data_IF_949954224659
#
_entry.id   IF_949954224659
#
_cell.length_a   1.000
_cell.length_b   1.000
_cell.length_c   1.000
_cell.angle_alpha   90.00
_cell.angle_beta   90.00
_cell.angle_gamma   90.00
#
_symmetry.space_group_name_H-M   'P 1'
#
loop_
_entity.id
_entity.type
_entity.pdbx_description
1 polymer ?
#
# COMPACT_ATOMS: atom_id res chain seq x y z
N UNK A 1 -7.17 -4.41 -1.55
CA UNK A 1 -6.32 -4.22 -2.60
C UNK A 1 -6.94 -4.41 -4.04
N UNK A 2 -7.73 -5.91 -4.12
CA UNK A 2 -8.37 -7.35 -5.06
C UNK A 2 -9.58 -5.97 -5.70
N UNK A 3 -9.79 -4.78 -5.02
CA UNK A 3 -10.79 -4.05 -6.05
C UNK A 3 -10.43 -2.97 -6.70
N UNK A 4 -9.18 -2.55 -6.31
CA UNK A 4 -8.77 -1.75 -7.26
C UNK A 4 -7.75 -2.34 -8.27
N UNK A 5 -6.89 -3.50 -7.82
CA UNK A 5 -6.97 -4.26 -9.24
C UNK A 5 -7.69 -4.47 -10.08
N UNK A 6 -9.02 -4.83 -9.86
CA UNK A 6 -9.86 -5.16 -10.76
C UNK A 6 -10.40 -3.85 -11.40
N UNK A 7 -10.71 -2.60 -10.69
CA UNK A 7 -11.21 -1.76 -11.16
C UNK A 7 -9.92 -1.29 -12.80
N UNK A 8 -8.21 -1.24 -11.93
CA UNK A 8 -7.58 -0.92 -13.02
C UNK A 8 -7.63 -1.79 -14.20
N UNK A 9 -7.64 -3.24 -14.08
CA UNK A 9 -8.00 -4.17 -15.14
C UNK A 9 -8.79 -3.96 -16.16
N UNK A 10 -10.22 -3.58 -15.47
CA UNK A 10 -11.30 -3.12 -16.54
C UNK A 10 -10.97 -1.70 -17.21
N UNK A 11 -10.15 -1.02 -16.18
CA UNK A 11 -9.49 0.15 -16.87
C UNK A 11 -8.44 0.11 -18.37
N UNK A 12 -7.73 -0.80 -17.87
CA UNK A 12 -6.63 -1.04 -19.20
C UNK A 12 -7.39 -1.74 -20.33
N UNK A 13 -8.29 -2.68 -19.88
CA UNK A 13 -9.33 -3.09 -20.73
C UNK A 13 -10.45 -2.47 -21.87
N UNK A 14 -10.65 -1.33 -20.76
CA UNK A 14 -11.81 -0.25 -21.74
C UNK A 14 -10.50 0.43 -22.67
N UNK A 15 -9.67 1.27 -22.04
CA UNK A 15 -8.45 1.73 -23.17
C UNK A 15 -8.05 0.85 -23.66
N UNK A 16 -7.71 -0.61 -24.14
CA UNK A 16 -7.21 -1.05 -25.65
C UNK A 16 -8.16 -1.04 -26.05
N UNK A 17 -9.44 -1.08 -25.86
CA UNK A 17 -10.97 -1.58 -26.71
C UNK A 17 -10.80 -0.07 -27.42
N UNK A 18 -10.51 1.21 -26.59
CA UNK A 18 -11.06 2.51 -27.34
C UNK A 18 -10.06 2.98 -28.14
N UNK A 19 -8.50 2.47 -27.82
CA UNK A 19 -7.57 2.85 -28.72
C UNK A 19 -7.45 1.81 -30.02
N UNK A 20 -7.87 0.17 -29.80
CA UNK A 20 -8.07 0.19 -31.07
C UNK A 20 -9.15 0.25 -31.74
N UNK A 21 -10.37 0.72 -31.19
CA UNK A 21 -11.40 1.49 -32.60
C UNK A 21 -11.24 2.84 -33.05
N UNK A 22 -9.97 3.68 -32.35
CA UNK A 22 -9.43 4.86 -32.74
C UNK A 22 -8.82 4.21 -33.81
N UNK A 23 -7.74 3.38 -33.82
CA UNK A 23 -7.08 2.83 -34.82
C UNK A 23 -7.85 2.11 -35.70
N UNK A 24 -9.01 1.84 -35.87
CA UNK A 24 -9.81 1.32 -37.10
C UNK A 24 -10.65 2.72 -37.16
N UNK A 25 -11.22 3.46 -36.87
CA UNK A 25 -11.54 4.75 -36.74
C UNK A 25 -10.77 5.74 -38.03
N UNK A 26 -9.41 5.91 -37.83
CA UNK A 26 -8.56 6.52 -38.62
C UNK A 26 -8.46 5.57 -39.97
N UNK A 27 -8.15 4.52 -39.73
CA UNK A 27 -8.46 3.93 -41.31
C UNK A 27 -9.67 4.11 -42.23
N UNK A 28 -10.51 3.94 -41.25
CA UNK A 28 -11.74 4.37 -41.94
C UNK A 28 -12.04 5.36 -42.13
N UNK A 29 -11.58 6.62 -41.56
CA UNK A 29 -11.21 7.95 -42.21
C UNK A 29 -10.25 8.19 -43.15
N UNK A 30 -9.41 7.46 -43.28
CA UNK A 30 -8.46 7.16 -44.86
C UNK A 30 -8.99 6.36 -45.99
N UNK A 31 -10.01 5.79 -45.26
CA UNK A 31 -10.64 4.78 -46.56
C UNK A 31 -11.88 5.73 -46.63
N UNK A 32 -12.24 6.99 -45.84
CA UNK A 32 -13.29 7.99 -47.08
C UNK A 32 -14.84 7.27 -46.31
N UNK A 33 -15.09 6.61 -45.28
CA UNK A 33 -16.36 6.01 -44.91
C UNK A 33 -16.22 6.72 -43.61
N UNK A 34 -17.98 7.42 -43.09
CA UNK A 34 -18.30 8.38 -42.36
C UNK A 34 -19.13 7.71 -41.21
N UNK A 35 -18.51 7.42 -40.17
CA UNK A 35 -19.05 6.61 -39.15
C UNK A 35 -19.34 7.09 -38.25
N UNK A 36 -20.92 6.88 -37.46
CA UNK A 36 -21.67 7.12 -36.23
C UNK A 36 -21.61 7.66 -35.31
N UNK A 37 -21.24 8.86 -34.45
CA UNK A 37 -20.58 9.50 -33.42
C UNK A 37 -21.11 9.08 -32.04
N UNK A 38 -22.33 8.50 -31.71
CA UNK A 38 -22.95 8.17 -30.80
C UNK A 38 -22.22 6.81 -29.85
N UNK A 39 -21.85 6.23 -30.31
CA UNK A 39 -21.01 4.79 -29.14
C UNK A 39 -19.60 5.33 -28.75
N UNK A 40 -19.17 6.54 -29.44
CA UNK A 40 -17.80 7.20 -28.52
C UNK A 40 -18.26 7.36 -26.87
N UNK A 41 -19.09 8.30 -27.18
CA UNK A 41 -19.28 9.46 -25.64
C UNK A 41 -19.92 8.65 -24.95
N UNK A 42 -20.55 7.43 -24.70
CA UNK A 42 -21.12 6.49 -23.90
C UNK A 42 -19.77 5.72 -22.91
N UNK A 43 -18.83 5.58 -24.32
CA UNK A 43 -17.14 5.26 -23.57
C UNK A 43 -16.40 5.64 -22.60
N UNK A 44 -16.60 6.88 -23.40
CA UNK A 44 -15.38 7.94 -22.59
C UNK A 44 -16.26 8.19 -21.39
N UNK A 45 -17.59 8.85 -21.07
CA UNK A 45 -17.89 8.81 -19.64
C UNK A 45 -17.93 7.24 -19.04
N UNK A 46 -17.60 6.18 -19.07
CA UNK A 46 -17.36 5.17 -18.62
C UNK A 46 -16.19 4.79 -18.22
N UNK A 47 -14.92 5.39 -18.92
CA UNK A 47 -13.68 5.11 -18.43
C UNK A 47 -13.41 6.47 -17.92
N UNK A 48 -14.13 7.53 -17.70
CA UNK A 48 -13.99 9.02 -17.01
C UNK A 48 -14.34 8.50 -15.50
N UNK A 49 -15.75 7.41 -15.02
CA UNK A 49 -16.27 6.92 -14.00
C UNK A 49 -15.02 6.34 -13.76
N UNK A 50 -14.46 4.97 -14.57
CA UNK A 50 -13.73 4.43 -13.86
C UNK A 50 -12.74 4.97 -13.57
N UNK A 51 -11.91 6.04 -14.26
CA UNK A 51 -10.96 7.14 -13.25
C UNK A 51 -11.13 7.46 -12.33
N UNK A 52 -12.37 8.32 -12.06
CA UNK A 52 -12.78 8.57 -11.05
C UNK A 52 -13.03 7.82 -9.59
N UNK A 53 -13.44 6.69 -9.73
CA UNK A 53 -12.81 5.32 -9.05
C UNK A 53 -11.98 5.42 -8.21
N UNK A 54 -11.12 5.19 -9.11
CA UNK A 54 -9.33 4.74 -9.32
C UNK A 54 -9.01 5.78 -7.85
N UNK A 55 -8.66 6.73 -8.79
CA UNK A 55 -8.84 8.24 -7.76
C UNK A 55 -9.22 8.20 -6.45
N UNK A 56 -10.41 7.80 -5.80
CA UNK A 56 -11.08 7.49 -4.80
C UNK A 56 -10.81 6.55 -3.99
N UNK A 57 -10.70 5.21 -4.61
CA UNK A 57 -9.50 4.22 -4.03
C UNK A 57 -8.60 4.20 -3.50
N UNK A 58 -7.79 5.26 -4.44
CA UNK A 58 -6.36 5.64 -4.04
C UNK A 58 -6.11 6.72 -2.75
N UNK A 59 -7.04 7.58 -2.61
CA UNK A 59 -7.24 8.28 -1.68
C UNK A 59 -7.64 7.77 -0.22
N UNK A 60 -8.60 6.67 -0.63
CA UNK A 60 -9.08 5.74 0.93
C UNK A 60 -7.97 5.11 1.11
N UNK A 61 -7.24 4.44 0.65
CA UNK A 61 -6.11 3.67 0.39
C UNK A 61 -5.36 4.24 1.90
N UNK A 62 -4.68 5.75 1.02
CA UNK A 62 -3.77 6.89 1.90
C UNK A 62 -4.22 6.73 3.05
N UNK A 63 -5.33 7.61 3.18
CA UNK A 63 -5.96 7.84 4.01
C UNK A 63 -5.73 6.85 5.33
N UNK A 64 -6.51 5.34 5.09
CA UNK A 64 -6.30 4.49 5.81
C UNK A 64 -4.81 4.39 6.16
N UNK A 65 -4.03 4.05 5.86
CA UNK A 65 -2.44 3.85 6.16
C UNK A 65 -2.18 4.79 6.75
N UNK A 66 -2.18 6.32 7.07
CA UNK A 66 -1.82 7.29 7.74
C UNK A 66 -2.47 7.13 9.12
N UNK A 67 -3.92 6.62 9.07
CA UNK A 67 -4.62 6.44 10.08
C UNK A 67 -3.80 5.56 11.11
N UNK A 68 -3.49 4.27 10.09
CA UNK A 68 -2.76 3.35 11.02
C UNK A 68 -1.70 3.63 11.95
N UNK A 69 -0.79 4.65 10.83
CA UNK A 69 0.46 5.07 11.28
C UNK A 69 0.68 6.30 12.39
N UNK A 70 -0.72 6.99 12.40
CA UNK A 70 -0.76 7.54 13.69
C UNK A 70 -1.21 7.24 14.82
N UNK A 71 -2.52 5.93 15.03
CA UNK A 71 -2.74 5.08 15.75
C UNK A 71 -1.24 4.22 15.95
N UNK A 72 -0.64 3.76 15.84
CA UNK A 72 1.25 2.90 15.51
C UNK A 72 1.94 3.97 16.53
N UNK A 73 2.00 5.22 16.14
CA UNK A 73 2.82 6.38 16.79
C UNK A 73 2.05 6.60 17.86
N UNK A 74 0.91 6.64 18.34
CA UNK A 74 0.00 7.05 19.38
C UNK A 74 0.41 6.04 20.68
N UNK A 75 0.33 4.83 20.28
CA UNK A 75 0.05 3.79 21.16
C UNK A 75 1.73 2.71 21.13
N UNK A 76 2.07 3.14 20.35
CA UNK A 76 3.46 2.56 20.90
C UNK A 76 4.50 3.60 21.55
N UNK A 77 4.17 4.78 21.19
CA UNK A 77 4.17 6.12 21.91
C UNK A 77 4.78 5.79 23.49
N UNK A 78 3.83 5.34 24.04
CA UNK A 78 3.27 5.21 25.75
C UNK A 78 2.90 3.76 26.13
N UNK A 79 2.95 2.98 25.18
CA UNK A 79 2.51 0.99 25.43
C UNK A 79 3.65 0.22 25.24
N UNK A 80 4.54 0.82 24.55
CA UNK A 80 5.93 0.01 24.73
C UNK A 80 7.17 0.20 25.37
N UNK A 81 7.97 -0.45 25.42
CA UNK A 81 9.17 -0.18 26.14
C UNK A 81 10.39 0.39 25.42
N UNK A 82 11.23 1.24 25.60
CA UNK A 82 11.92 1.84 25.19
C UNK A 82 12.64 1.53 23.65
N UNK A 83 13.35 -0.11 24.15
CA UNK A 83 13.92 -0.69 22.67
C UNK A 83 13.07 -0.87 21.13
N UNK A 84 11.51 -1.39 22.21
CA UNK A 84 10.84 -2.04 21.10
C UNK A 84 9.92 -0.87 20.43
N UNK A 85 9.96 0.47 21.15
CA UNK A 85 9.63 2.05 20.37
C UNK A 85 10.82 2.26 19.62
N UNK A 86 12.05 2.04 19.61
CA UNK A 86 13.39 2.81 18.86
C UNK A 86 12.63 2.13 17.16
N UNK A 87 12.54 0.48 17.31
CA UNK A 87 12.52 -0.53 16.23
C UNK A 87 11.27 -0.01 15.52
N UNK A 88 10.02 0.09 16.23
CA UNK A 88 8.58 0.32 15.44
C UNK A 88 9.16 2.01 14.78
N UNK A 89 9.48 2.77 15.96
CA UNK A 89 10.11 4.43 15.14
C UNK A 89 10.64 4.28 13.97
N UNK A 90 11.99 2.87 13.62
CA UNK A 90 13.23 3.44 12.45
C UNK A 90 12.20 2.40 11.81
N UNK A 91 11.23 1.79 11.91
CA UNK A 91 10.54 0.97 10.90
C UNK A 91 9.45 2.30 10.04
N UNK A 92 8.83 2.59 10.99
CA UNK A 92 8.07 3.58 10.49
C UNK A 92 8.27 5.13 9.45
N UNK A 93 10.04 5.33 9.78
CA UNK A 93 10.73 6.41 9.32
C UNK A 93 11.20 5.97 7.76
N UNK A 94 11.50 4.29 7.80
CA UNK A 94 11.86 4.01 6.92
C UNK A 94 11.28 3.89 6.05
N UNK A 95 10.30 3.61 5.71
CA UNK A 95 8.49 3.87 4.92
C UNK A 95 8.52 4.58 3.64
N UNK A 96 8.71 5.88 3.87
CA UNK A 96 8.93 6.71 2.91
C UNK A 96 9.86 6.53 1.92
N UNK A 97 10.98 5.71 2.30
CA UNK A 97 12.29 5.67 1.65
C UNK A 97 11.61 4.55 0.51
N UNK A 98 11.12 3.53 1.43
CA UNK A 98 10.95 1.80 1.10
C UNK A 98 9.97 2.05 -0.24
N UNK A 99 8.96 3.21 0.04
CA UNK A 99 7.86 3.07 -1.10
C UNK A 99 8.30 4.17 -1.89
N UNK A 100 9.25 4.99 -2.05
CA UNK A 100 10.03 5.60 -3.06
C UNK A 100 10.49 4.60 -4.50
N UNK A 101 11.43 3.86 -3.80
CA UNK A 101 12.03 2.62 -4.53
C UNK A 101 11.02 1.41 -5.15
N UNK A 102 9.69 1.09 -4.23
CA UNK A 102 8.53 0.18 -4.36
C UNK A 102 7.82 0.95 -5.91
N UNK A 103 7.86 2.22 -5.71
CA UNK A 103 7.35 3.41 -6.80
C UNK A 103 8.27 2.95 -7.99
N UNK A 104 9.19 3.23 -7.96
CA UNK A 104 10.58 3.12 -8.76
C UNK A 104 10.62 1.89 -9.70
N UNK A 105 10.26 0.79 -8.88
CA UNK A 105 10.49 -0.82 -9.63
C UNK A 105 9.27 -0.57 -10.15
N UNK A 106 8.09 -0.27 -9.48
CA UNK A 106 6.79 -0.69 -10.36
C UNK A 106 6.50 0.19 -11.71
N UNK A 107 6.95 1.36 -11.75
CA UNK A 107 7.12 2.12 -12.98
C UNK A 107 8.35 1.64 -13.65
N UNK A 108 9.55 0.99 -13.41
CA UNK A 108 10.18 0.45 -14.49
C UNK A 108 9.51 -0.90 -15.01
N UNK A 109 8.90 -1.61 -14.44
CA UNK A 109 8.01 -3.17 -14.21
C UNK A 109 6.84 -2.58 -15.29
N UNK A 110 6.48 -1.54 -15.90
CA UNK A 110 5.41 -1.19 -16.29
C UNK A 110 5.62 -1.36 -17.96
N UNK A 111 5.52 -2.12 -18.85
CA UNK A 111 5.68 -2.22 -20.40
C UNK A 111 4.75 -1.22 -20.66
N UNK A 112 4.68 0.14 -20.77
CA UNK A 112 3.74 0.81 -21.98
C UNK A 112 4.81 1.80 -22.52
N UNK A 113 5.27 1.86 -23.36
CA UNK A 113 5.30 3.15 -24.36
C UNK A 113 5.43 4.74 -24.10
N UNK A 114 6.28 5.20 -23.84
CA UNK A 114 6.86 6.98 -24.55
C UNK A 114 7.76 7.09 -24.55
N UNK A 115 9.09 6.25 -24.94
CA UNK A 115 10.06 7.31 -26.05
C UNK A 115 10.26 7.30 -27.38
N UNK A 116 9.15 7.99 -27.41
CA UNK A 116 9.15 9.15 -28.44
C UNK A 116 9.07 10.44 -28.43
N UNK A 117 10.08 11.24 -27.93
CA UNK A 117 10.61 12.58 -28.06
C UNK A 117 10.66 12.42 -30.03
N UNK A 118 10.07 12.91 -30.63
CA UNK A 118 10.43 13.12 -31.84
C UNK A 118 8.72 14.01 -32.71
N UNK A 119 8.61 15.13 -32.05
CA UNK A 119 9.14 16.00 -33.31
C UNK A 119 7.51 16.30 -33.87
N UNK A 120 7.13 17.87 -34.05
CA UNK A 120 6.10 18.54 -34.65
C UNK A 120 5.15 17.95 -35.52
N UNK A 121 3.72 18.82 -34.80
CA UNK A 121 2.30 18.54 -35.71
C UNK A 121 1.31 19.04 -34.48
N UNK A 122 0.72 20.15 -35.11
CA UNK A 122 0.13 21.15 -34.67
C UNK A 122 -1.71 20.45 -34.79
N UNK A 123 -1.98 20.21 -33.36
CA UNK A 123 -3.61 19.53 -33.26
C UNK A 123 -4.15 19.30 -31.96
N UNK A 124 -4.45 20.58 -30.90
CA UNK A 124 -4.24 20.06 -29.69
C UNK A 124 -5.13 20.16 -29.04
N UNK A 125 -5.81 18.91 -28.78
CA UNK A 125 -7.10 18.65 -28.24
C UNK A 125 -7.64 16.92 -27.87
N UNK A 126 -7.04 16.09 -28.91
CA UNK A 126 -6.98 14.83 -28.46
C UNK A 126 -6.23 14.58 -27.05
N UNK A 127 -4.91 15.15 -27.25
CA UNK A 127 -4.02 14.91 -26.44
C UNK A 127 -3.99 14.84 -25.06
N UNK A 128 -4.85 15.85 -24.31
CA UNK A 128 -4.98 15.90 -22.91
C UNK A 128 -5.63 14.95 -22.47
N UNK A 129 -6.31 14.34 -23.15
CA UNK A 129 -7.08 13.15 -22.32
C UNK A 129 -6.56 12.06 -21.94
N UNK A 130 -5.43 11.42 -22.88
CA UNK A 130 -4.65 10.57 -22.57
C UNK A 130 -3.23 10.74 -22.13
N UNK A 131 -3.07 11.97 -21.46
CA UNK A 131 -1.97 12.15 -20.93
C UNK A 131 -2.73 12.34 -19.13
N UNK A 132 -4.28 12.51 -19.07
CA UNK A 132 -4.36 12.61 -17.63
C UNK A 132 -4.85 11.03 -17.57
N UNK A 133 -5.05 10.27 -18.37
CA UNK A 133 -5.59 8.37 -18.25
C UNK A 133 -4.24 8.25 -17.80
N UNK A 134 -3.32 8.22 -18.38
CA UNK A 134 -1.97 7.87 -18.40
C UNK A 134 -1.10 8.18 -16.91
N UNK A 135 -1.34 9.14 -16.53
CA UNK A 135 -1.47 9.39 -15.00
C UNK A 135 -1.80 8.64 -14.22
N UNK A 136 -3.58 8.53 -14.41
CA UNK A 136 -4.00 7.94 -13.60
C UNK A 136 -3.87 6.35 -13.83
N UNK A 137 -3.40 5.83 -14.36
CA UNK A 137 -2.92 4.36 -14.45
C UNK A 137 -1.62 4.18 -13.58
N UNK A 138 -0.59 5.18 -13.80
CA UNK A 138 0.49 5.36 -13.11
C UNK A 138 0.37 5.21 -11.67
N UNK A 139 -0.60 6.30 -11.45
CA UNK A 139 -1.13 6.69 -9.62
C UNK A 139 -1.31 5.67 -8.89
N UNK A 140 -2.46 4.82 -9.95
CA UNK A 140 -2.99 3.27 -9.31
C UNK A 140 -1.91 2.30 -8.97
N UNK A 141 -0.87 2.14 -9.95
CA UNK A 141 0.16 1.14 -9.55
C UNK A 141 0.89 1.59 -8.69
N UNK A 142 1.74 3.08 -8.40
CA UNK A 142 2.31 3.22 -7.49
C UNK A 142 1.59 3.50 -6.02
N UNK A 143 -0.12 3.08 -5.97
CA UNK A 143 -0.93 3.04 -4.53
C UNK A 143 -1.00 1.62 -4.14
N UNK A 144 -0.84 0.48 -5.35
CA UNK A 144 -0.20 -0.75 -5.40
C UNK A 144 0.41 -1.26 -4.73
N UNK A 145 1.93 -0.55 -5.03
CA UNK A 145 3.25 -0.94 -4.69
C UNK A 145 3.00 -0.30 -3.12
N UNK A 146 2.67 0.97 -3.05
CA UNK A 146 2.47 1.81 -1.57
C UNK A 146 1.92 1.09 -0.42
N UNK A 147 0.83 0.40 -0.91
CA UNK A 147 -0.09 -0.25 -0.09
C UNK A 147 0.13 -1.85 0.38
N UNK A 148 0.82 -2.35 -0.57
CA UNK A 148 1.65 -3.69 -0.44
C UNK A 148 2.67 -3.54 0.48
N UNK A 149 3.34 -2.66 1.00
CA UNK A 149 4.88 -2.28 1.58
C UNK A 149 4.41 -1.42 3.06
N UNK A 150 3.20 -0.57 2.51
CA UNK A 150 2.58 -0.23 3.80
C UNK A 150 2.02 -1.83 5.21
N UNK A 151 1.39 -2.81 4.19
CA UNK A 151 0.85 -3.99 4.81
C UNK A 151 2.18 -4.61 5.27
N UNK A 152 3.36 -4.65 4.37
CA UNK A 152 4.56 -5.19 5.19
C UNK A 152 5.09 -4.45 6.21
N UNK A 153 5.20 -3.18 6.23
CA UNK A 153 5.53 -2.61 7.79
C UNK A 153 4.48 -3.16 8.72
N UNK A 154 3.18 -3.12 8.53
CA UNK A 154 2.44 -3.37 9.70
C UNK A 154 2.58 -4.58 10.12
N UNK A 155 3.35 -5.52 9.23
CA UNK A 155 3.05 -6.69 9.51
C UNK A 155 4.53 -7.28 10.83
N UNK A 156 5.90 -6.00 10.29
CA UNK A 156 6.83 -5.70 11.06
C UNK A 156 6.55 -5.39 12.02
N UNK A 157 5.62 -4.20 12.59
CA UNK A 157 5.23 -3.65 14.01
C UNK A 157 4.59 -4.82 14.66
N UNK A 158 3.76 -5.88 13.87
CA UNK A 158 2.47 -6.30 14.62
C UNK A 158 3.59 -7.82 15.30
N UNK A 159 4.85 -7.78 14.53
CA UNK A 159 6.01 -8.82 15.39
C UNK A 159 6.56 -8.14 16.16
N UNK A 160 7.23 -7.24 15.96
CA UNK A 160 7.62 -6.84 17.21
C UNK A 160 6.89 -6.35 18.64
N UNK A 161 5.89 -5.75 18.48
CA UNK A 161 4.77 -5.97 19.57
C UNK A 161 4.33 -7.17 19.83
N UNK A 162 4.27 -8.49 19.20
CA UNK A 162 3.97 -9.54 19.80
C UNK A 162 5.76 -10.24 20.39
N UNK A 163 6.72 -10.16 19.84
CA UNK A 163 8.28 -9.75 20.65
C UNK A 163 8.02 -9.38 22.31
N UNK A 164 7.56 -8.27 22.42
CA UNK A 164 7.35 -7.65 23.69
C UNK A 164 6.50 -8.08 24.61
N UNK A 165 5.49 -8.68 23.44
CA UNK A 165 4.50 -9.10 24.91
C UNK A 165 4.71 -10.61 25.16
N UNK A 166 5.36 -11.71 24.17
CA UNK A 166 5.92 -12.65 24.73
C UNK A 166 7.38 -12.13 25.74
N UNK A 167 7.85 -11.19 25.93
CA UNK A 167 9.24 -10.94 26.73
C UNK A 167 8.24 -10.29 28.21
N UNK A 168 6.78 -9.99 27.91
CA UNK A 168 6.55 -9.32 29.25
C UNK A 168 5.61 -10.53 30.05
N UNK A 169 4.39 -12.00 29.00
CA UNK A 169 4.65 -12.82 29.68
C UNK A 169 5.24 -13.61 30.36
N UNK A 170 6.33 -13.81 29.74
CA UNK A 170 7.83 -14.84 30.36
C UNK A 170 8.08 -14.07 31.45
N UNK A 171 8.22 -12.85 31.53
CA UNK A 171 8.65 -12.44 32.73
C UNK A 171 7.33 -12.33 33.98
N UNK A 172 6.49 -12.02 33.61
CA UNK A 172 5.08 -12.56 34.66
C UNK A 172 5.28 -14.09 35.13
N UNK A 173 5.45 -14.72 34.40
CA UNK A 173 5.49 -16.14 34.45
C UNK A 173 6.89 -16.61 35.17
N UNK A 174 7.87 -15.96 35.29
CA UNK A 174 9.23 -15.95 35.99
C UNK A 174 8.77 -15.28 37.32
N UNK A 175 7.89 -14.22 37.13
CA UNK A 175 7.75 -13.69 38.59
C UNK A 175 6.90 -14.30 39.52
N UNK A 176 6.12 -14.96 38.66
CA UNK A 176 5.20 -16.11 39.41
C UNK A 176 5.69 -17.78 39.84
N UNK A 177 6.47 -18.08 39.26
CA UNK A 177 7.67 -19.09 39.41
C UNK A 177 8.53 -18.75 40.39
N UNK A 178 9.16 -17.57 40.63
CA UNK A 178 10.04 -17.01 41.80
C UNK A 178 9.51 -16.87 43.08
N UNK A 179 7.92 -16.43 43.14
CA UNK A 179 7.28 -16.13 44.52
C UNK A 179 7.00 -17.47 44.89
N UNK A 180 6.71 -18.76 44.22
CA UNK A 180 6.17 -19.92 44.69
C UNK A 180 7.44 -20.62 45.23
N UNK A 181 8.71 -21.04 44.46
CA UNK A 181 9.87 -21.16 44.49
C UNK A 181 10.61 -20.77 46.20
N UNK A 182 10.47 -19.15 46.01
CA UNK A 182 11.25 -18.73 47.62
C UNK A 182 10.23 -18.72 48.76
N UNK A 183 8.29 -19.20 48.61
CA UNK A 183 7.85 -20.20 49.45
C UNK A 183 8.14 -21.38 50.13
N UNK A 184 8.35 -21.95 49.09
CA UNK A 184 8.91 -23.99 49.22
C UNK A 184 10.40 -23.54 50.05
N UNK A 185 11.14 -22.60 49.98
CA UNK A 185 12.61 -22.72 50.09
C UNK A 185 12.91 -21.93 51.67
N UNK A 186 11.87 -21.08 52.25
CA UNK A 186 11.90 -20.41 53.87
C UNK A 186 11.16 -21.95 54.35
N UNK A 187 10.17 -23.03 54.17
CA UNK A 187 9.65 -23.84 54.22
C UNK A 187 10.30 -24.97 54.66
N UNK A 188 11.70 -25.02 54.42
CA UNK A 188 12.72 -25.84 54.51
C UNK A 188 13.76 -25.92 55.60
N UNK A 189 13.75 -24.53 56.36
CA UNK A 189 14.83 -24.39 57.43
C UNK A 189 14.43 -24.76 58.46
N UNK A 190 15.08 -25.60 59.57
CA UNK A 190 14.97 -26.46 60.33
C UNK A 190 15.53 -25.50 61.57
N UNK A 191 15.42 -24.57 61.58
CA UNK A 191 16.06 -23.45 63.11
C UNK A 191 16.73 -25.09 64.18
N UNK A 192 17.93 -25.30 63.97
CA UNK A 192 18.59 -25.37 64.97
C UNK A 192 18.52 -25.77 66.48
N UNK A 193 17.96 -26.64 66.53
CA UNK A 193 18.09 -27.62 67.95
C UNK A 193 19.75 -27.83 68.42
N UNK A 194 20.13 -26.82 68.62
CA UNK A 194 21.65 -26.82 69.20
C UNK A 194 21.04 -26.21 70.24
N UNK A 195 20.84 -27.15 71.47
CA UNK A 195 20.50 -26.61 73.22
C UNK A 195 21.59 -27.91 74.01
N UNK A 196 22.56 -28.11 74.45
CA UNK A 196 22.77 -29.00 75.81
C UNK A 196 21.88 -30.02 76.18
#
# INVERSE_FOLDING_TARGET
MNALKMVLHEYDQSQETSQQDRARQEKEREAGIVIEIKSGNERDQSTEMLARRIKQLCDDIWHTIQTVVNSVSTYAGGALPENARNIVKGQLLSIPQRWRCATQSAEAASPSQSATKADGGEDGKAAAGQDADENTRKAAHRMIAFATEGLDMMAQVNNVVGITLQSAENWLQSLGRNSREEEMMDADDPKESTAE
#
